data_IF_445251497117
#
_entry.id   IF_445251497117
#
_cell.length_a   1.000
_cell.length_b   1.000
_cell.length_c   1.000
_cell.angle_alpha   90.00
_cell.angle_beta   90.00
_cell.angle_gamma   90.00
#
_symmetry.space_group_name_H-M   'P 1'
#
loop_
_entity.id
_entity.type
_entity.pdbx_description
1 polymer ?
#
# COMPACT_ATOMS: atom_id res chain seq x y z
N UNK A 1 -11.33 5.56 14.83
CA UNK A 1 -10.20 4.88 14.42
C UNK A 1 -9.84 4.34 15.14
N UNK A 2 -9.91 2.59 15.17
CA UNK A 2 -9.26 1.86 16.55
C UNK A 2 -8.01 1.46 16.19
N UNK A 3 -7.40 1.51 17.13
CA UNK A 3 -5.49 0.95 17.30
C UNK A 3 -5.50 -0.27 17.19
N UNK A 4 -6.12 -0.92 16.13
CA UNK A 4 -5.91 -2.85 16.77
C UNK A 4 -4.85 -3.01 15.89
N UNK A 5 -3.86 -2.44 15.33
CA UNK A 5 -2.46 -2.41 14.54
C UNK A 5 -1.42 -2.52 15.97
N UNK A 6 -1.27 -2.41 16.61
CA UNK A 6 -0.08 -2.37 17.90
C UNK A 6 -0.25 -3.63 18.61
N UNK A 7 -1.17 -4.08 18.85
CA UNK A 7 -1.20 -5.86 19.66
C UNK A 7 -0.85 -6.59 19.24
N UNK A 8 -1.51 -6.57 17.86
CA UNK A 8 -1.12 -7.60 16.79
C UNK A 8 -0.04 -7.99 16.73
N UNK A 9 0.96 -6.57 15.98
CA UNK A 9 2.12 -6.95 15.86
C UNK A 9 3.16 -6.65 17.10
N UNK A 10 3.19 -6.50 18.38
CA UNK A 10 3.43 -7.71 19.71
C UNK A 10 3.45 -8.48 19.91
N UNK A 11 2.18 -9.36 19.61
CA UNK A 11 1.86 -10.48 19.67
C UNK A 11 2.69 -11.29 18.56
N UNK A 12 2.42 -10.34 17.51
CA UNK A 12 3.60 -11.44 16.15
C UNK A 12 4.90 -11.73 16.27
N UNK A 13 5.58 -10.24 16.92
CA UNK A 13 6.94 -10.33 17.10
C UNK A 13 7.06 -11.55 18.32
N UNK A 14 6.23 -11.64 19.38
CA UNK A 14 6.80 -12.69 20.60
C UNK A 14 6.76 -13.92 19.81
N UNK A 15 5.87 -13.93 18.89
CA UNK A 15 5.75 -15.37 17.85
C UNK A 15 6.62 -15.94 17.45
N UNK A 16 7.47 -14.54 16.54
CA UNK A 16 8.29 -14.84 15.79
C UNK A 16 10.04 -14.85 16.63
N UNK A 17 10.00 -14.85 18.17
CA UNK A 17 11.29 -14.20 18.93
C UNK A 17 12.10 -13.05 18.46
N UNK A 18 11.45 -11.77 18.43
CA UNK A 18 12.28 -10.76 17.68
C UNK A 18 11.85 -9.69 18.62
N UNK A 19 12.70 -8.81 19.11
CA UNK A 19 12.60 -7.23 20.06
C UNK A 19 11.44 -6.33 20.20
N UNK A 20 10.87 -6.25 21.53
CA UNK A 20 9.93 -5.40 21.05
C UNK A 20 9.74 -4.02 20.27
N UNK A 21 11.05 -3.70 20.54
CA UNK A 21 11.51 -1.94 19.56
C UNK A 21 11.99 -2.47 18.03
N UNK A 22 11.66 -3.68 17.68
CA UNK A 22 11.56 -4.10 16.14
C UNK A 22 10.50 -3.73 15.73
N UNK A 23 10.84 -2.95 14.80
CA UNK A 23 9.46 -2.34 13.40
C UNK A 23 8.95 -3.57 13.08
N UNK A 24 7.81 -3.41 12.95
CA UNK A 24 7.12 -5.01 11.66
C UNK A 24 7.88 -4.74 10.72
N UNK A 25 7.83 -3.69 9.83
CA UNK A 25 8.85 -3.83 8.42
C UNK A 25 10.45 -4.55 8.83
N UNK A 26 10.96 -4.16 9.60
CA UNK A 26 12.09 -5.16 10.18
C UNK A 26 12.02 -6.29 10.56
N UNK A 27 10.65 -7.09 11.19
CA UNK A 27 10.67 -8.19 11.63
C UNK A 27 10.57 -9.02 10.52
N UNK A 28 9.44 -8.70 8.99
CA UNK A 28 9.61 -9.02 8.49
C UNK A 28 10.81 -9.30 7.37
N UNK A 29 11.48 -8.54 7.38
CA UNK A 29 12.97 -8.59 6.29
C UNK A 29 14.15 -9.29 7.09
N UNK A 30 13.70 -8.93 8.40
CA UNK A 30 14.54 -10.52 9.06
C UNK A 30 14.09 -11.61 9.36
N UNK A 31 13.13 -12.18 9.01
CA UNK A 31 12.68 -13.28 8.89
C UNK A 31 12.54 -13.65 6.97
N UNK A 32 12.92 -12.67 6.04
CA UNK A 32 12.44 -13.04 4.30
C UNK A 32 11.19 -12.63 3.82
N UNK A 33 10.63 -12.33 4.63
CA UNK A 33 9.01 -12.36 4.02
C UNK A 33 9.09 -11.23 3.18
N UNK A 34 9.19 -11.74 1.94
CA UNK A 34 9.04 -10.52 0.89
C UNK A 34 7.49 -9.61 0.92
N UNK A 35 7.87 -8.38 1.45
CA UNK A 35 6.82 -7.36 1.72
C UNK A 35 7.39 -6.32 0.96
N UNK A 36 8.02 -6.43 -0.57
CA UNK A 36 7.84 -5.33 -0.94
C UNK A 36 6.48 -5.32 -2.33
N UNK A 37 5.72 -6.32 -2.26
CA UNK A 37 4.74 -5.83 -3.00
C UNK A 37 3.78 -5.74 -2.10
N UNK A 38 3.37 -5.52 -0.70
CA UNK A 38 2.71 -5.39 0.18
C UNK A 38 3.03 -3.80 0.42
N UNK A 39 4.30 -3.28 0.54
CA UNK A 39 4.70 -2.27 0.79
C UNK A 39 4.22 -1.32 -0.22
N UNK A 40 4.14 -1.92 -2.05
CA UNK A 40 4.26 -1.45 -2.81
C UNK A 40 2.62 -1.26 -3.11
N UNK A 41 1.79 -2.30 -2.86
CA UNK A 41 0.48 -2.00 -2.76
C UNK A 41 -0.45 -0.38 -2.00
N UNK A 42 0.03 -0.88 -0.51
CA UNK A 42 -0.08 -0.28 -0.13
C UNK A 42 0.22 1.55 -0.31
N UNK A 43 1.58 1.81 -0.81
CA UNK A 43 2.02 2.90 -0.80
C UNK A 43 1.34 3.53 -2.05
N UNK A 44 1.23 2.59 -3.34
CA UNK A 44 -0.18 2.97 -4.61
C UNK A 44 -1.47 3.53 -3.92
N UNK A 45 -2.06 2.93 -2.83
CA UNK A 45 -3.41 3.03 -2.60
C UNK A 45 -3.47 4.16 -2.20
N UNK A 46 -2.00 4.81 -1.22
CA UNK A 46 -2.20 5.69 -0.33
C UNK A 46 -2.03 7.21 -1.29
N UNK A 47 -1.47 6.84 -2.32
CA UNK A 47 -0.74 8.32 -2.89
C UNK A 47 -2.25 8.11 -3.78
N UNK A 48 -3.01 7.29 -4.51
CA UNK A 48 -4.37 7.30 -5.54
C UNK A 48 -5.23 7.68 -5.12
N UNK A 49 -5.71 7.27 -3.46
CA UNK A 49 -6.48 7.82 -2.84
C UNK A 49 -6.25 9.51 -2.45
N UNK A 50 -5.18 9.59 -2.47
CA UNK A 50 -4.97 11.21 -2.35
C UNK A 50 -5.19 11.72 -3.52
N UNK A 51 -4.97 11.69 -4.53
CA UNK A 51 -5.21 11.81 -5.97
C UNK A 51 -6.25 12.20 -6.34
N UNK A 52 -6.97 11.21 -6.11
CA UNK A 52 -9.06 11.04 -6.14
C UNK A 52 -9.67 12.08 -5.55
N UNK A 53 -9.35 12.41 -3.97
CA UNK A 53 -9.58 13.35 -2.78
C UNK A 53 -9.12 14.65 -3.04
N UNK A 54 -7.74 14.71 -4.20
CA UNK A 54 -7.52 16.30 -4.45
C UNK A 54 -8.64 17.08 -4.88
N UNK A 55 -8.58 18.16 -4.21
CA UNK A 55 -9.10 19.68 -4.99
C UNK A 55 -8.27 20.28 -5.36
N UNK A 56 -6.86 20.04 -5.49
CA UNK A 56 -6.15 20.66 -6.16
C UNK A 56 -6.18 20.77 -7.94
N UNK A 57 -6.63 22.18 -8.40
CA UNK A 57 -6.85 22.45 -9.75
C UNK A 57 -5.98 21.62 -10.70
N UNK A 58 -4.58 21.67 -10.34
CA UNK A 58 -3.62 20.68 -11.63
C UNK A 58 -3.88 19.33 -10.89
N UNK A 59 -3.96 18.83 -9.97
CA UNK A 59 -4.10 17.25 -10.07
C UNK A 59 -5.37 16.71 -10.60
N UNK A 60 -6.63 17.64 -10.23
CA UNK A 60 -7.97 17.17 -10.54
C UNK A 60 -8.10 17.54 -12.24
N UNK A 61 -7.19 18.52 -13.01
CA UNK A 61 -7.06 18.76 -14.82
C UNK A 61 -6.76 16.97 -14.92
N UNK A 62 -5.21 16.82 -14.32
CA UNK A 62 -4.65 15.80 -15.13
C UNK A 62 -5.33 14.44 -14.62
N UNK A 63 -5.94 13.85 -13.79
CA UNK A 63 -7.57 12.93 -13.26
C UNK A 63 -8.04 13.01 -14.23
N UNK A 64 -8.59 14.48 -14.62
CA UNK A 64 -9.53 14.18 -15.58
C UNK A 64 -9.11 13.93 -17.09
N UNK A 65 -8.12 14.08 -17.33
CA UNK A 65 -7.16 14.11 -18.31
C UNK A 65 -7.22 12.58 -19.00
N UNK A 66 -7.57 12.36 -20.56
CA UNK A 66 -7.07 10.80 -21.42
C UNK A 66 -6.43 10.25 -20.91
N UNK A 67 -5.29 11.11 -20.79
CA UNK A 67 -3.49 10.34 -20.30
C UNK A 67 -3.70 9.73 -18.82
N UNK A 68 -4.34 10.04 -18.00
CA UNK A 68 -4.96 9.90 -16.82
C UNK A 68 -5.77 8.32 -16.89
N UNK A 69 -6.90 8.66 -17.51
CA UNK A 69 -8.08 7.50 -17.55
C UNK A 69 -7.31 6.20 -18.22
N UNK A 70 -6.77 6.91 -19.60
CA UNK A 70 -6.20 5.43 -20.45
C UNK A 70 -5.04 5.04 -20.01
N UNK A 71 -3.93 6.05 -19.53
CA UNK A 71 -2.38 5.84 -18.83
C UNK A 71 -2.12 4.69 -18.28
N UNK A 72 -0.51 4.47 -19.13
CA UNK A 72 -0.05 3.15 -18.40
C UNK A 72 0.14 3.32 -16.73
N UNK A 73 0.31 4.31 -16.33
CA UNK A 73 0.02 4.78 -14.78
C UNK A 73 -1.47 3.90 -13.97
N UNK A 74 -2.02 4.18 -14.12
CA UNK A 74 -3.74 3.67 -14.42
C UNK A 74 -3.64 2.02 -14.42
N UNK A 75 -3.11 1.51 -15.48
CA UNK A 75 -3.13 0.29 -15.44
C UNK A 75 -2.71 -0.62 -14.49
N UNK A 76 -0.78 0.17 -14.09
CA UNK A 76 -0.07 -0.72 -13.48
C UNK A 76 -0.85 -0.17 -12.17
N UNK A 77 -1.57 0.97 -11.78
CA UNK A 77 -1.96 1.03 -10.21
C UNK A 77 -3.07 -0.16 -10.13
N UNK A 78 -4.26 -0.22 -11.12
CA UNK A 78 -5.10 -1.01 -11.29
C UNK A 78 -4.67 -3.14 -10.89
N UNK A 79 -3.48 -3.17 -11.39
CA UNK A 79 -3.06 -4.36 -12.12
C UNK A 79 -2.27 -4.71 -10.49
N UNK A 80 -1.76 -3.66 -9.77
CA UNK A 80 -0.99 -3.90 -8.42
C UNK A 80 -2.34 -4.10 -7.49
N UNK A 81 -3.43 -3.18 -7.12
CA UNK A 81 -4.51 -2.61 -6.28
C UNK A 81 -5.23 -4.35 -6.18
N UNK A 82 -6.10 -4.59 -7.24
CA UNK A 82 -6.82 -5.69 -7.46
C UNK A 82 -5.98 -6.82 -8.33
N UNK A 83 -6.43 -8.10 -7.56
CA UNK A 83 -6.29 -9.00 -8.46
C UNK A 83 -6.98 -9.33 -9.31
N UNK A 84 -6.82 -9.54 -11.02
CA UNK A 84 -7.76 -9.52 -12.05
C UNK A 84 -7.80 -10.93 -12.29
N UNK A 85 -9.28 -11.35 -11.74
CA UNK A 85 -9.62 -12.88 -12.08
C UNK A 85 -9.84 -12.89 -13.60
N UNK A 86 -8.60 -13.67 -14.39
CA UNK A 86 -8.56 -14.41 -15.20
C UNK A 86 -9.82 -15.40 -15.55
N UNK A 87 -10.70 -15.40 -16.17
CA UNK A 87 -11.39 -16.46 -16.49
C UNK A 87 -11.74 -17.00 -17.18
#
# INVERSE_FOLDING_TARGET
MNRLKVCHNDILKRLLGLPRWCSSSLAFAMNGVNNLDVIRRHSVFSLRSRVELSTNSIITSVRQSSAYVCGPIQQRWLGLLFVQNVG
#
